data_IF_778555958344
#
_entry.id   IF_778555958344
#
_cell.length_a   1.000
_cell.length_b   1.000
_cell.length_c   1.000
_cell.angle_alpha   90.00
_cell.angle_beta   90.00
_cell.angle_gamma   90.00
#
_symmetry.space_group_name_H-M   'P 1'
#
loop_
_entity.id
_entity.type
_entity.pdbx_description
1 polymer ?
#
# COMPACT_ATOMS: atom_id res chain seq x y z
N UNK A 1 22.43 -2.35 18.96
CA UNK A 1 23.23 -3.46 18.44
C UNK A 1 23.79 -3.03 17.59
N UNK A 2 25.30 -3.43 16.82
CA UNK A 2 25.46 -3.59 15.33
C UNK A 2 25.09 -4.16 14.25
N UNK A 3 24.27 -3.47 13.33
CA UNK A 3 23.97 -4.68 11.87
C UNK A 3 24.92 -4.36 11.06
N UNK A 4 25.85 -5.94 10.86
CA UNK A 4 26.93 -5.59 9.69
C UNK A 4 25.94 -6.37 9.24
N UNK A 5 25.95 -5.78 8.03
CA UNK A 5 25.52 -6.04 5.91
C UNK A 5 26.09 -6.25 4.87
N UNK A 6 25.97 -7.71 4.08
CA UNK A 6 26.77 -7.74 3.87
C UNK A 6 26.01 -6.18 2.58
N UNK A 7 26.35 -7.61 1.24
CA UNK A 7 25.65 -6.71 -0.45
C UNK A 7 23.93 -6.71 -0.42
N UNK A 8 23.34 -6.71 0.28
CA UNK A 8 22.17 -6.08 -0.27
C UNK A 8 20.83 -5.70 -1.02
N UNK A 9 20.57 -6.18 -2.12
CA UNK A 9 19.58 -5.50 -2.83
C UNK A 9 18.09 -5.99 -2.72
N UNK A 10 17.56 -4.62 -2.07
CA UNK A 10 16.37 -4.68 -2.47
C UNK A 10 15.41 -4.05 -3.51
N UNK A 11 14.77 -5.02 -4.32
CA UNK A 11 14.08 -4.24 -5.35
C UNK A 11 13.01 -3.83 -5.55
N UNK A 12 11.95 -3.91 -4.35
CA UNK A 12 10.69 -3.33 -3.91
C UNK A 12 10.40 -3.65 -3.07
N UNK A 13 10.21 -2.22 -1.85
CA UNK A 13 9.25 -2.46 -0.33
C UNK A 13 8.21 -1.90 -0.80
N UNK A 14 6.50 -2.84 -0.85
CA UNK A 14 5.49 -2.27 -1.50
C UNK A 14 4.53 -1.27 0.25
N UNK A 15 5.11 -1.75 1.50
CA UNK A 15 4.96 -1.07 2.78
C UNK A 15 5.83 -1.18 3.33
N UNK A 16 5.53 -0.67 4.74
CA UNK A 16 6.17 -0.73 6.20
C UNK A 16 7.49 -0.46 6.07
N UNK A 17 8.39 -0.67 7.16
CA UNK A 17 9.82 -0.73 7.51
C UNK A 17 10.86 -1.80 6.76
N UNK A 18 12.14 -1.65 6.33
CA UNK A 18 13.00 -2.44 6.73
C UNK A 18 14.26 -1.91 7.67
N UNK A 19 13.80 -2.67 8.74
CA UNK A 19 15.31 -1.92 9.40
C UNK A 19 16.30 -2.97 9.57
N UNK A 20 17.37 -3.19 9.89
CA UNK A 20 18.63 -3.40 10.36
C UNK A 20 19.32 -3.32 11.00
N UNK A 21 19.12 -3.81 11.60
CA UNK A 21 19.81 -3.54 13.41
C UNK A 21 19.08 -3.66 14.37
N UNK A 22 19.33 -3.66 15.65
CA UNK A 22 18.27 -2.98 16.92
C UNK A 22 16.98 -2.18 16.49
N UNK A 23 15.60 -2.39 16.57
CA UNK A 23 14.76 -1.80 16.70
C UNK A 23 13.67 -1.95 18.24
N UNK A 24 13.88 -0.47 18.53
CA UNK A 24 13.07 -0.80 20.06
C UNK A 24 11.46 -0.65 19.81
N UNK A 25 11.11 -0.45 19.12
CA UNK A 25 9.32 -0.08 18.62
C UNK A 25 9.11 0.42 17.13
N UNK A 26 8.76 -0.70 16.33
CA UNK A 26 8.50 -0.16 14.85
C UNK A 26 6.88 -0.19 14.83
N UNK A 27 6.11 0.32 14.45
CA UNK A 27 4.31 0.40 14.21
C UNK A 27 4.26 1.09 12.96
N UNK A 28 4.67 0.50 11.26
CA UNK A 28 4.43 0.91 10.22
C UNK A 28 2.72 0.81 10.27
N UNK A 29 2.23 1.89 9.89
CA UNK A 29 0.52 2.10 9.86
C UNK A 29 0.28 2.49 8.10
N UNK A 30 -0.61 1.51 8.11
CA UNK A 30 -1.00 2.15 6.08
C UNK A 30 -2.72 1.78 6.33
N UNK A 31 -3.27 2.45 6.12
CA UNK A 31 -4.80 2.72 5.83
C UNK A 31 -4.96 3.36 4.15
N UNK A 32 -5.75 2.28 3.68
CA UNK A 32 -5.74 2.85 1.86
C UNK A 32 -7.22 2.50 1.99
N UNK A 33 -7.89 3.05 1.53
CA UNK A 33 -9.10 3.41 0.62
C UNK A 33 -9.33 3.11 -1.02
N UNK A 34 -8.65 2.21 -2.01
CA UNK A 34 -8.64 2.15 -3.52
C UNK A 34 -10.22 1.87 -4.14
N UNK A 35 -10.34 2.72 -5.06
CA UNK A 35 -11.44 1.93 -6.05
C UNK A 35 -10.96 2.14 -7.08
N UNK A 36 -11.58 1.21 -8.38
CA UNK A 36 -10.98 1.17 -9.23
C UNK A 36 -12.85 0.97 -10.21
N UNK A 37 -12.59 1.88 -11.31
CA UNK A 37 -13.37 1.60 -12.40
C UNK A 37 -13.34 0.49 -13.28
N UNK A 38 -13.65 0.38 -14.26
CA UNK A 38 -13.70 -0.21 -15.58
C UNK A 38 -12.21 -0.56 -16.27
N UNK A 39 -11.44 -1.16 -16.14
CA UNK A 39 -10.52 -0.74 -16.41
C UNK A 39 -9.18 -0.99 -15.33
N UNK A 40 -9.30 -0.01 -14.15
CA UNK A 40 -8.96 0.07 -13.00
C UNK A 40 -7.94 -1.49 -12.55
N UNK A 41 -6.45 -0.78 -11.61
CA UNK A 41 -5.48 -1.56 -11.69
C UNK A 41 -4.95 -2.49 -12.44
N UNK A 42 -4.80 -2.40 -13.53
CA UNK A 42 -4.07 -3.36 -14.53
C UNK A 42 -2.47 -3.27 -14.29
N UNK A 43 -1.83 -4.29 -14.05
CA UNK A 43 -0.29 -3.51 -13.91
C UNK A 43 0.28 -5.24 -14.64
N UNK A 44 1.62 -5.00 -15.17
CA UNK A 44 2.82 -5.60 -16.21
C UNK A 44 2.35 -4.76 -17.63
N UNK A 45 3.05 -5.56 -18.72
CA UNK A 45 3.32 -5.61 -20.17
C UNK A 45 1.98 -5.96 -20.60
N UNK A 46 1.64 -5.76 -22.04
CA UNK A 46 0.33 -6.09 -22.78
C UNK A 46 -0.74 -6.27 -21.96
N UNK A 47 -1.28 -5.00 -21.39
CA UNK A 47 -2.58 -4.94 -20.99
C UNK A 47 -3.70 -4.25 -21.97
N UNK A 48 -4.81 -5.51 -22.85
CA UNK A 48 -5.80 -5.01 -23.37
C UNK A 48 -6.91 -4.69 -22.79
N UNK A 49 -7.58 -3.90 -22.44
CA UNK A 49 -8.53 -3.21 -22.03
C UNK A 49 -9.54 -3.05 -22.39
N UNK A 50 -10.65 -3.06 -22.99
CA UNK A 50 -12.23 -2.92 -23.62
C UNK A 50 -13.13 -2.54 -22.93
N UNK A 51 -13.15 -1.20 -22.15
CA UNK A 51 -14.31 -0.92 -21.56
C UNK A 51 -15.17 -0.36 -21.86
N UNK A 52 -16.45 -0.82 -22.06
CA UNK A 52 -17.78 -0.39 -22.51
C UNK A 52 -18.64 0.70 -21.88
N UNK A 53 -18.74 0.11 -20.52
CA UNK A 53 -19.21 0.90 -19.76
C UNK A 53 -18.66 1.15 -18.31
N UNK A 54 -18.47 2.40 -17.55
CA UNK A 54 -18.10 2.14 -15.72
C UNK A 54 -18.87 3.19 -15.38
N UNK A 55 -19.43 2.44 -14.21
CA UNK A 55 -19.82 3.08 -13.12
C UNK A 55 -19.17 2.72 -12.12
N UNK A 56 -18.43 3.99 -11.41
CA UNK A 56 -17.85 4.13 -10.28
C UNK A 56 -18.62 4.67 -9.07
N UNK A 57 -19.00 4.16 -8.23
CA UNK A 57 -19.82 4.71 -7.29
C UNK A 57 -19.61 4.40 -6.09
N UNK A 58 -18.74 5.86 -5.71
CA UNK A 58 -17.63 5.68 -4.48
C UNK A 58 -19.05 6.37 -3.34
N UNK A 59 -20.00 6.14 -3.27
CA UNK A 59 -21.10 6.62 -2.75
C UNK A 59 -20.75 6.21 -0.81
N UNK A 60 -20.20 7.61 -0.45
CA UNK A 60 -19.39 7.35 0.67
C UNK A 60 -20.29 8.37 1.67
N UNK A 61 -20.82 7.70 2.88
CA UNK A 61 -21.93 8.54 4.05
C UNK A 61 -21.58 8.16 5.29
N UNK A 62 -19.83 7.73 5.40
CA UNK A 62 -19.24 7.99 6.55
C UNK A 62 -18.52 9.11 7.33
N UNK A 63 -19.08 8.89 8.68
CA UNK A 63 -18.34 10.58 9.35
C UNK A 63 -16.91 10.36 9.58
N UNK A 64 -15.87 9.10 9.71
CA UNK A 64 -14.80 8.86 9.94
C UNK A 64 -14.48 7.70 9.04
N UNK A 65 -13.39 8.18 7.93
CA UNK A 65 -12.94 6.93 7.03
C UNK A 65 -11.36 6.66 7.14
N UNK A 66 -11.19 5.86 7.41
CA UNK A 66 -9.12 5.53 6.92
C UNK A 66 -8.39 6.14 8.42
N UNK A 67 -9.36 5.57 9.68
CA UNK A 67 -8.44 6.71 10.95
C UNK A 67 -7.93 5.53 11.28
N UNK A 68 -6.47 5.92 11.59
CA UNK A 68 -5.36 4.95 12.13
C UNK A 68 -5.10 5.71 13.69
N UNK A 69 -6.38 4.76 14.46
CA UNK A 69 -6.14 5.01 16.10
C UNK A 69 -5.28 4.20 16.67
N UNK A 70 -4.40 4.66 17.59
CA UNK A 70 -3.49 3.88 18.61
C UNK A 70 -2.49 3.77 18.17
N UNK A 71 -1.25 4.31 18.91
CA UNK A 71 0.13 3.86 19.28
C UNK A 71 0.45 3.51 20.76
N UNK A 72 0.42 2.12 20.39
CA UNK A 72 1.19 1.33 21.58
C UNK A 72 2.16 0.76 21.33
#
# INVERSE_FOLDING_TARGET
>A
MPAIIGPVQILSVGGGNVQFGDAGIISPKSSQKTTGGSGGFNTGPFQLTYNVFSANTTFDCNVIDQPITGNN
#
